data_IF_672061841535
#
_entry.id   IF_672061841535
#
_cell.length_a   1.000
_cell.length_b   1.000
_cell.length_c   1.000
_cell.angle_alpha   90.00
_cell.angle_beta   90.00
_cell.angle_gamma   90.00
#
_symmetry.space_group_name_H-M   'P 1'
#
loop_
_entity.id
_entity.type
_entity.pdbx_description
1 polymer ?
#
# COMPACT_ATOMS: atom_id res chain seq x y z
N UNK A 1 -8.07 -12.64 6.49
CA UNK A 1 -7.75 -12.48 5.07
C UNK A 1 -7.33 -13.45 4.57
N UNK A 2 -7.31 -13.53 3.56
CA UNK A 2 -5.81 -14.99 2.66
C UNK A 2 -5.99 -14.44 1.36
N UNK A 3 -5.34 -15.13 0.19
CA UNK A 3 -5.52 -14.95 -1.13
C UNK A 3 -4.52 -13.50 -1.52
N UNK A 4 -4.67 -12.58 -1.77
CA UNK A 4 -4.23 -11.00 -2.20
C UNK A 4 -3.97 -10.54 -0.93
N UNK A 5 -4.47 -10.80 -0.30
CA UNK A 5 -3.92 -9.31 1.11
C UNK A 5 -2.44 -9.84 1.56
N UNK A 6 -2.01 -10.61 1.77
CA UNK A 6 -0.26 -10.29 1.80
C UNK A 6 0.51 -10.04 0.82
N UNK A 7 0.00 -10.24 -0.22
CA UNK A 7 0.76 -9.28 -1.46
C UNK A 7 0.57 -7.56 -1.54
N UNK A 8 -0.76 -7.57 -1.00
CA UNK A 8 -1.20 -6.28 -1.47
C UNK A 8 -0.15 -5.57 0.38
N UNK A 9 -0.41 -6.61 1.07
CA UNK A 9 0.48 -5.71 2.44
C UNK A 9 1.75 -5.20 2.63
N UNK A 10 2.80 -6.52 1.79
CA UNK A 10 3.64 -6.54 1.57
C UNK A 10 4.49 -5.44 0.66
N UNK A 11 3.94 -5.13 -0.62
CA UNK A 11 3.93 -4.30 -1.54
C UNK A 11 3.70 -2.74 -1.04
N UNK A 12 2.53 -2.78 -0.48
CA UNK A 12 1.86 -1.39 0.34
C UNK A 12 2.92 -1.00 1.69
N UNK A 13 3.82 -1.98 2.43
CA UNK A 13 4.36 -1.73 3.29
C UNK A 13 5.63 -1.82 3.04
N UNK A 14 6.55 -2.13 1.63
CA UNK A 14 7.82 -1.40 0.74
C UNK A 14 7.54 -0.19 0.80
N UNK A 15 6.33 0.34 0.05
CA UNK A 15 6.62 1.66 -0.38
C UNK A 15 6.15 2.70 0.52
N UNK A 16 5.24 2.65 1.60
CA UNK A 16 5.12 3.41 2.77
C UNK A 16 6.74 3.34 3.15
N UNK A 17 7.09 2.62 3.63
CA UNK A 17 8.64 2.12 4.44
C UNK A 17 9.96 3.28 3.58
N UNK A 18 9.64 3.17 1.96
CA UNK A 18 10.44 3.90 1.70
C UNK A 18 9.83 5.18 1.46
N UNK A 19 8.91 5.86 1.30
CA UNK A 19 8.67 6.75 1.46
C UNK A 19 8.89 7.40 3.07
N UNK A 20 8.78 7.02 3.90
CA UNK A 20 9.22 7.15 5.42
C UNK A 20 10.39 7.57 5.25
N UNK A 21 11.29 6.66 5.03
CA UNK A 21 12.93 6.61 5.24
C UNK A 21 13.58 7.79 4.21
N UNK A 22 12.85 8.49 2.91
CA UNK A 22 12.81 9.46 2.47
C UNK A 22 12.36 10.76 2.67
N UNK A 23 11.69 10.72 4.36
CA UNK A 23 11.13 11.59 4.77
C UNK A 23 9.72 12.25 4.16
N UNK A 24 8.90 11.82 3.16
CA UNK A 24 8.09 12.28 2.70
C UNK A 24 6.44 11.97 3.45
N UNK A 25 6.75 11.12 4.33
CA UNK A 25 5.71 10.74 5.48
C UNK A 25 5.84 10.04 7.06
N UNK A 26 5.23 10.27 7.75
CA UNK A 26 5.65 10.33 8.91
C UNK A 26 5.32 8.76 9.00
N UNK A 27 6.11 8.33 10.52
CA UNK A 27 5.98 6.79 11.16
C UNK A 27 4.62 6.58 11.29
N UNK A 28 3.44 7.05 11.89
CA UNK A 28 1.79 6.17 11.76
C UNK A 28 1.05 6.95 10.38
N UNK A 29 1.93 7.21 9.30
CA UNK A 29 0.84 6.85 8.02
C UNK A 29 1.38 6.19 7.18
N UNK A 30 2.70 5.06 7.76
CA UNK A 30 3.01 3.41 6.80
C UNK A 30 1.21 2.46 7.49
N UNK A 31 1.22 3.14 8.94
CA UNK A 31 -0.05 1.50 8.97
C UNK A 31 -1.13 2.27 8.49
N UNK A 32 -1.98 3.70 8.76
CA UNK A 32 -2.68 4.16 7.64
C UNK A 32 -2.76 3.62 6.26
N UNK A 33 -1.51 4.11 5.40
CA UNK A 33 -1.56 3.65 4.11
C UNK A 33 -1.57 2.12 3.74
N UNK A 34 -1.33 1.13 4.73
CA UNK A 34 -1.37 -0.27 4.54
C UNK A 34 -2.19 -0.40 5.04
N UNK A 35 -3.44 -0.14 5.62
CA UNK A 35 -4.70 -0.24 6.31
C UNK A 35 -5.43 -0.13 4.99
N UNK A 36 -5.42 0.99 4.65
CA UNK A 36 -5.89 1.29 3.18
C UNK A 36 -6.00 0.74 2.33
N UNK A 37 -4.97 0.46 2.06
CA UNK A 37 -4.25 -0.51 0.55
C UNK A 37 -5.25 -2.21 1.06
N UNK A 38 -5.65 -2.18 2.26
CA UNK A 38 -6.06 -3.83 2.61
C UNK A 38 -7.48 -3.77 2.58
N UNK A 39 -7.88 -2.03 2.74
CA UNK A 39 -9.76 -2.19 2.14
C UNK A 39 -9.94 -2.64 0.87
N UNK A 40 -9.20 -2.33 0.39
CA UNK A 40 -9.16 -2.64 -1.63
C UNK A 40 -8.46 -4.05 -2.08
N UNK A 41 -8.65 -4.63 -1.05
CA UNK A 41 -8.32 -6.20 -1.78
C UNK A 41 -8.65 -6.73 -2.33
N UNK A 42 -8.73 -6.86 -4.08
CA UNK A 42 -9.58 -8.10 -5.17
C UNK A 42 -9.69 -9.23 -4.06
N UNK A 43 -11.23 -9.37 -4.12
CA UNK A 43 -11.73 -11.17 -3.89
C UNK A 43 -10.69 -12.11 -4.73
N UNK A 44 -10.89 -13.20 -3.94
CA UNK A 44 -10.01 -14.64 -4.72
C UNK A 44 -8.75 -14.24 -4.36
N UNK A 45 -8.34 -15.63 -4.92
CA UNK A 45 -6.61 -15.95 -4.65
C UNK A 45 -5.88 -16.15 -5.67
N UNK A 46 -4.77 -15.60 -6.28
CA UNK A 46 -3.72 -16.07 -7.23
C UNK A 46 -3.69 -17.61 -7.25
N UNK A 47 -4.03 -18.19 -9.16
CA UNK A 47 -3.89 -18.81 -9.33
C UNK A 47 -2.34 -19.48 -10.07
N UNK A 48 -1.96 -18.40 -10.44
CA UNK A 48 -0.30 -18.30 -11.01
C UNK A 48 0.42 -16.95 -10.45
N UNK A 49 2.00 -17.08 -10.97
CA UNK A 49 2.72 -15.74 -10.64
C UNK A 49 2.37 -14.85 -11.10
N UNK A 50 1.59 -14.24 -12.13
CA UNK A 50 1.57 -13.64 -13.13
C UNK A 50 0.87 -12.62 -12.62
N UNK A 51 -0.17 -13.60 -11.57
CA UNK A 51 -1.26 -12.46 -10.68
C UNK A 51 -1.27 -11.91 -9.39
N UNK A 52 -0.01 -12.50 -8.91
CA UNK A 52 0.78 -11.99 -8.15
C UNK A 52 1.32 -10.93 -7.97
N UNK A 53 2.30 -10.98 -9.30
CA UNK A 53 2.83 -9.65 -9.99
C UNK A 53 2.28 -8.36 -10.15
N UNK A 54 0.83 -8.91 -11.14
CA UNK A 54 0.15 -7.79 -11.35
C UNK A 54 -0.49 -6.92 -10.27
N UNK A 55 -0.63 -7.87 -8.87
CA UNK A 55 -1.34 -7.35 -7.51
C UNK A 55 -0.15 -6.53 -7.06
N UNK A 56 1.01 -7.09 -6.88
CA UNK A 56 1.77 -6.40 -6.40
C UNK A 56 2.57 -5.06 -7.06
N UNK A 57 2.14 -4.63 -8.47
CA UNK A 57 2.56 -4.01 -9.11
C UNK A 57 1.42 -2.59 -8.74
N UNK A 58 -0.02 -3.22 -9.58
CA UNK A 58 -1.12 -2.26 -9.04
C UNK A 58 -0.96 -1.75 -7.66
N UNK A 59 -0.92 -2.09 -6.49
CA UNK A 59 -0.68 -1.83 -5.03
C UNK A 59 0.43 -0.59 -5.08
N UNK A 60 1.25 -0.71 -5.59
CA UNK A 60 2.71 0.32 -5.68
C UNK A 60 2.12 1.23 -6.19
N UNK A 61 1.60 0.89 -7.28
CA UNK A 61 1.25 2.22 -8.39
C UNK A 61 0.33 3.22 -7.72
N UNK A 62 -0.71 2.62 -7.09
CA UNK A 62 -2.06 3.25 -6.13
C UNK A 62 -1.27 3.68 -4.74
N UNK A 63 -0.38 2.81 -4.08
CA UNK A 63 0.41 3.54 -2.93
C UNK A 63 1.19 4.76 -3.04
N UNK A 64 2.26 4.39 -4.20
CA UNK A 64 2.79 5.99 -4.82
C UNK A 64 2.17 7.32 -4.97
N UNK A 65 0.65 7.20 -5.63
CA UNK A 65 0.27 8.00 -5.87
C UNK A 65 -0.21 8.60 -4.73
N UNK A 66 -0.91 7.94 -4.02
CA UNK A 66 -1.42 8.66 -2.30
C UNK A 66 -0.19 9.36 -1.51
N UNK A 67 0.91 8.60 -1.67
CA UNK A 67 1.97 9.41 -0.68
C UNK A 67 2.30 10.65 -1.27
N UNK A 68 2.56 10.95 -2.68
CA UNK A 68 2.07 12.25 -3.47
C UNK A 68 1.88 13.42 -2.89
N UNK A 69 2.42 14.44 -2.74
CA UNK A 69 1.54 15.52 -1.74
C UNK A 69 0.07 15.85 -2.45
N UNK A 70 -0.92 15.36 -1.97
CA UNK A 70 -2.06 15.57 -2.10
C UNK A 70 -3.20 14.73 -0.82
N UNK A 71 -2.95 14.18 -0.11
CA UNK A 71 -3.67 13.29 0.90
C UNK A 71 -3.30 13.67 2.53
N UNK A 72 -2.24 13.55 2.76
CA UNK A 72 -1.36 13.88 4.16
C UNK A 72 -1.55 15.47 4.42
N UNK A 73 -2.79 16.23 4.15
CA UNK A 73 -2.81 17.15 4.83
C UNK A 73 -3.74 17.24 5.36
N UNK A 74 -4.08 16.83 6.59
CA UNK A 74 -5.49 16.79 7.18
C UNK A 74 -4.77 15.88 8.51
N UNK A 75 -4.22 16.37 9.77
CA UNK A 75 -4.62 16.06 11.15
C UNK A 75 -3.63 16.80 11.69
N UNK A 76 -4.48 18.29 11.63
CA UNK A 76 -3.77 18.89 12.86
C UNK A 76 -5.42 18.75 13.91
N UNK A 77 -4.50 18.51 15.15
CA UNK A 77 -5.27 17.96 16.34
C UNK A 77 -3.97 19.29 16.94
#
# INVERSE_FOLDING_TARGET
MGGFAPTVLNAANEVAVYEFLDKNISFLDITKIVEKALEEVPSGSATNLTQIYEIDKNTRERVLKETKPSIISKSTA
#
